data_IF_987867832938
#
_entry.id   IF_987867832938
#
_cell.length_a   1.000
_cell.length_b   1.000
_cell.length_c   1.000
_cell.angle_alpha   90.00
_cell.angle_beta   90.00
_cell.angle_gamma   90.00
#
_symmetry.space_group_name_H-M   'P 1'
#
loop_
_entity.id
_entity.type
_entity.pdbx_description
1 polymer ?
#
# COMPACT_ATOMS: atom_id res chain seq x y z
N UNK A 1 -8.74 -3.34 103.34
CA UNK A 1 -7.88 -2.02 102.54
C UNK A 1 -7.71 -2.19 101.10
N UNK A 2 -8.69 -0.74 100.48
CA UNK A 2 -8.78 -0.99 99.07
C UNK A 2 -7.23 -0.07 98.41
N UNK A 3 -6.46 -0.63 97.62
CA UNK A 3 -5.64 -0.29 96.36
C UNK A 3 -6.42 0.60 95.57
N UNK A 4 -5.30 2.10 95.89
CA UNK A 4 -5.93 3.33 94.65
C UNK A 4 -5.11 3.47 93.62
N UNK A 5 -5.91 2.67 92.56
CA UNK A 5 -5.26 2.50 91.32
C UNK A 5 -5.19 4.43 90.77
N UNK A 6 -4.00 4.24 90.38
CA UNK A 6 -3.60 5.15 89.74
C UNK A 6 -3.80 5.38 87.67
N UNK A 7 -4.35 6.09 87.64
CA UNK A 7 -4.41 5.81 86.05
C UNK A 7 -3.41 7.27 85.43
N UNK A 8 -2.65 6.75 84.26
CA UNK A 8 -2.04 7.69 83.35
C UNK A 8 -1.89 8.73 82.61
N UNK A 9 -1.10 9.81 82.82
CA UNK A 9 -1.71 11.03 82.48
C UNK A 9 -1.15 11.42 80.32
N UNK A 10 -2.15 11.26 79.66
CA UNK A 10 -2.48 11.54 78.57
C UNK A 10 -1.40 12.72 77.72
N UNK A 11 0.05 12.34 77.19
CA UNK A 11 0.95 13.28 76.80
C UNK A 11 0.13 13.91 75.62
N UNK A 12 -0.10 15.32 75.95
CA UNK A 12 -0.43 16.43 75.04
C UNK A 12 0.66 16.41 73.76
N UNK A 13 0.26 16.00 72.04
CA UNK A 13 1.21 16.27 70.99
C UNK A 13 1.37 18.03 70.94
N UNK A 14 3.02 18.00 71.53
CA UNK A 14 2.87 19.63 71.15
C UNK A 14 2.82 19.80 69.67
N UNK A 15 1.97 20.91 69.33
CA UNK A 15 2.45 21.28 67.84
C UNK A 15 3.74 21.95 67.34
N UNK A 16 3.88 21.03 66.37
CA UNK A 16 5.54 21.30 65.09
C UNK A 16 4.98 22.75 64.57
N UNK A 17 5.57 23.93 65.24
CA UNK A 17 6.23 24.66 64.81
C UNK A 17 6.72 24.99 63.47
N UNK A 18 6.01 24.63 61.78
CA UNK A 18 6.33 25.62 60.53
C UNK A 18 7.08 26.52 60.53
N UNK A 19 8.19 26.10 60.66
CA UNK A 19 9.63 27.54 60.35
C UNK A 19 8.84 28.07 58.88
N UNK A 20 8.66 29.13 58.62
CA UNK A 20 8.89 30.12 57.28
C UNK A 20 10.07 29.62 56.59
N UNK A 21 9.98 28.99 55.63
CA UNK A 21 11.62 29.22 55.21
C UNK A 21 12.32 30.72 54.48
N UNK A 22 13.19 30.89 54.46
CA UNK A 22 13.88 32.51 53.97
C UNK A 22 13.46 32.58 52.82
N UNK A 23 13.83 33.99 52.65
CA UNK A 23 13.05 34.31 51.19
C UNK A 23 13.97 34.06 49.63
N UNK A 24 15.30 34.02 50.24
CA UNK A 24 16.26 33.23 49.36
C UNK A 24 16.35 31.65 49.57
N UNK A 25 16.22 31.13 50.32
CA UNK A 25 15.47 29.21 50.25
C UNK A 25 14.42 29.23 49.27
N UNK A 26 13.75 30.16 49.61
CA UNK A 26 12.48 29.84 48.37
C UNK A 26 12.86 30.38 47.03
N UNK A 27 13.76 31.70 46.73
CA UNK A 27 14.00 31.52 45.26
C UNK A 27 14.97 30.50 44.83
N UNK A 28 15.66 29.80 45.77
CA UNK A 28 16.30 28.74 45.29
C UNK A 28 15.67 27.26 44.58
N UNK A 29 14.82 26.56 45.77
CA UNK A 29 13.64 25.52 45.30
C UNK A 29 12.95 26.10 44.17
N UNK A 30 12.54 27.36 44.26
CA UNK A 30 11.69 27.65 43.01
C UNK A 30 12.26 27.52 41.51
N UNK A 31 14.12 27.96 41.55
CA UNK A 31 15.06 28.23 40.51
C UNK A 31 15.20 26.07 40.20
N UNK A 32 15.44 25.20 41.56
CA UNK A 32 15.21 23.95 40.95
C UNK A 32 14.27 23.34 40.60
N UNK A 33 13.10 23.91 40.92
CA UNK A 33 11.68 23.42 40.43
C UNK A 33 11.66 23.61 38.91
N UNK A 34 11.96 24.77 38.47
CA UNK A 34 12.01 25.50 37.21
C UNK A 34 12.72 24.72 36.42
N UNK A 35 13.96 23.90 36.75
CA UNK A 35 15.47 23.56 35.86
C UNK A 35 14.73 21.91 36.14
N UNK A 36 14.30 21.29 37.12
CA UNK A 36 13.20 20.24 36.90
C UNK A 36 12.62 20.03 35.64
N UNK A 37 11.35 20.44 36.06
CA UNK A 37 10.26 21.00 35.14
C UNK A 37 10.88 21.09 33.74
N UNK A 38 11.53 22.11 33.39
CA UNK A 38 11.98 22.37 32.17
C UNK A 38 12.62 21.22 31.58
N UNK A 39 13.48 20.54 32.52
CA UNK A 39 14.45 19.01 31.73
C UNK A 39 13.50 17.87 31.97
N UNK A 40 12.02 17.38 32.25
CA UNK A 40 11.37 16.81 32.19
C UNK A 40 10.29 16.67 31.50
N UNK A 41 9.97 18.65 30.53
CA UNK A 41 9.12 18.74 29.62
C UNK A 41 10.05 18.73 28.52
N UNK A 42 11.27 18.82 28.53
CA UNK A 42 12.56 18.94 27.35
C UNK A 42 12.17 17.23 27.00
N UNK A 43 12.51 16.33 27.53
CA UNK A 43 12.69 14.89 27.99
C UNK A 43 10.96 14.10 27.18
N UNK A 44 10.09 14.79 28.12
CA UNK A 44 8.86 14.32 27.56
C UNK A 44 8.48 14.79 25.91
N UNK A 45 8.66 15.70 25.85
CA UNK A 45 8.54 16.60 24.46
C UNK A 45 9.47 16.01 22.89
N UNK A 46 10.63 15.53 23.34
CA UNK A 46 11.28 14.53 22.77
C UNK A 46 10.99 13.52 22.53
N UNK A 47 10.51 13.06 23.37
CA UNK A 47 10.10 11.54 23.54
C UNK A 47 8.74 11.15 22.50
N UNK A 48 7.73 12.34 23.00
CA UNK A 48 6.81 12.85 21.75
C UNK A 48 6.83 12.46 20.44
N UNK A 49 8.36 13.25 20.19
CA UNK A 49 8.23 13.49 18.59
C UNK A 49 8.45 12.24 18.05
N UNK A 50 8.84 10.92 18.70
CA UNK A 50 9.09 10.28 18.03
C UNK A 50 7.57 9.67 17.62
N UNK A 51 6.52 10.05 17.99
CA UNK A 51 5.07 9.42 18.00
C UNK A 51 5.04 10.40 16.63
N UNK A 52 5.42 11.49 16.29
CA UNK A 52 4.96 12.56 15.08
C UNK A 52 4.80 11.19 13.23
N UNK A 53 6.15 10.55 13.45
CA UNK A 53 5.59 9.37 12.10
C UNK A 53 3.95 8.66 11.74
N UNK A 54 4.06 8.05 13.52
CA UNK A 54 2.93 7.27 13.72
C UNK A 54 1.50 7.92 13.40
N UNK A 55 1.59 9.48 14.05
CA UNK A 55 0.43 10.33 13.77
C UNK A 55 -0.16 10.66 12.76
N UNK A 56 1.17 11.16 11.53
CA UNK A 56 1.10 11.70 10.56
C UNK A 56 0.64 10.45 9.37
N UNK A 57 0.41 9.18 9.60
CA UNK A 57 -0.36 8.43 8.18
C UNK A 57 -0.69 6.78 8.92
N UNK A 58 -2.02 6.23 8.61
CA UNK A 58 -2.11 4.90 8.18
C UNK A 58 -1.89 5.43 6.30
N UNK A 59 -0.19 4.78 6.86
CA UNK A 59 0.67 4.70 5.27
C UNK A 59 -0.13 3.22 4.13
N UNK A 60 -1.13 3.58 4.05
CA UNK A 60 -1.92 2.55 3.05
C UNK A 60 -1.46 2.73 1.81
N UNK A 61 -1.00 1.19 1.27
CA UNK A 61 -0.25 0.90 0.44
C UNK A 61 -0.20 -0.64 -0.16
N UNK A 62 -0.02 -0.55 -1.56
CA UNK A 62 -0.41 -1.30 -2.38
C UNK A 62 0.60 -2.67 -1.88
N UNK A 63 0.05 -3.58 -1.63
CA UNK A 63 0.76 -4.45 -0.87
C UNK A 63 1.32 -5.81 -2.45
N UNK A 64 2.26 -6.37 -2.19
CA UNK A 64 2.51 -7.80 -2.89
C UNK A 64 1.55 -8.71 -3.17
N UNK A 65 1.63 -9.25 -3.77
CA UNK A 65 0.47 -10.90 -4.42
C UNK A 65 0.50 -11.51 -3.19
N UNK A 66 -0.85 -11.71 -2.94
CA UNK A 66 -0.68 -12.97 -1.37
C UNK A 66 -0.71 -12.16 -0.17
N UNK A 67 -0.63 -11.19 -0.32
CA UNK A 67 -0.36 -10.02 1.20
C UNK A 67 -1.74 -10.43 1.95
N UNK A 68 -1.66 -10.70 3.01
CA UNK A 68 -3.19 -10.86 4.09
C UNK A 68 -3.61 -9.74 4.68
N UNK A 69 -4.79 -8.99 4.85
CA UNK A 69 -5.54 -8.03 5.35
C UNK A 69 -4.16 -6.91 6.11
N UNK A 70 -4.54 -5.91 6.07
CA UNK A 70 -3.63 -5.30 6.63
C UNK A 70 -2.77 -4.80 8.09
N UNK A 71 -3.57 -5.07 8.57
CA UNK A 71 -3.17 -5.55 10.25
C UNK A 71 -2.71 -7.09 10.25
N UNK A 72 -3.27 -7.88 9.71
CA UNK A 72 -2.51 -9.28 9.74
C UNK A 72 -1.12 -9.34 9.06
N UNK A 73 -0.92 -9.14 7.99
CA UNK A 73 -0.43 -8.58 7.50
C UNK A 73 1.17 -8.07 8.33
N UNK A 74 0.84 -6.78 8.68
CA UNK A 74 2.20 -6.10 9.72
C UNK A 74 2.21 -6.56 10.58
N UNK A 75 1.16 -7.83 11.35
CA UNK A 75 1.49 -8.94 12.40
C UNK A 75 2.39 -9.96 12.21
N UNK A 76 2.28 -10.58 11.04
CA UNK A 76 3.06 -11.81 10.41
C UNK A 76 4.27 -11.12 9.67
N UNK A 77 4.39 -10.13 8.80
CA UNK A 77 5.58 -9.35 8.44
C UNK A 77 6.87 -9.22 9.31
N UNK A 78 7.68 -10.60 9.25
CA UNK A 78 9.10 -9.59 10.15
C UNK A 78 10.18 -8.80 9.18
N UNK A 79 9.88 -8.46 8.04
CA UNK A 79 10.56 -7.28 7.31
C UNK A 79 11.90 -7.91 6.84
N UNK A 80 12.07 -9.05 6.16
CA UNK A 80 12.82 -9.89 6.08
C UNK A 80 13.41 -9.46 4.58
N UNK A 81 12.61 -8.71 4.06
CA UNK A 81 13.31 -8.08 2.01
C UNK A 81 13.00 -9.17 1.27
N UNK A 82 12.77 -10.61 1.75
CA UNK A 82 12.91 -11.71 0.75
C UNK A 82 11.99 -11.74 -0.66
N UNK A 83 11.03 -11.70 -0.63
CA UNK A 83 9.68 -10.45 -1.69
C UNK A 83 10.43 -9.91 -2.43
N UNK A 84 11.30 -8.63 -2.09
CA UNK A 84 11.85 -7.74 -3.04
C UNK A 84 13.15 -8.59 -3.73
N UNK A 85 14.32 -9.42 -2.84
CA UNK A 85 15.41 -10.26 -3.42
C UNK A 85 14.52 -11.22 -4.64
N UNK A 86 13.58 -11.45 -4.73
CA UNK A 86 13.09 -12.99 -5.31
C UNK A 86 12.25 -11.93 -6.52
N UNK A 87 11.81 -10.68 -6.57
CA UNK A 87 10.98 -10.03 -7.24
C UNK A 87 11.60 -9.75 -8.76
N UNK A 88 11.13 -10.68 -10.09
CA UNK A 88 12.02 -10.46 -11.09
C UNK A 88 11.63 -9.25 -11.83
N UNK A 89 10.09 -9.07 -11.56
CA UNK A 89 9.73 -7.33 -12.17
C UNK A 89 9.94 -6.18 -10.99
N UNK A 90 11.14 -6.10 -10.46
CA UNK A 90 11.71 -5.08 -9.05
C UNK A 90 10.69 -4.50 -9.03
N UNK A 91 9.31 -4.55 -8.70
CA UNK A 91 8.04 -4.11 -8.42
C UNK A 91 8.12 -3.72 -7.04
N UNK A 92 8.54 -4.38 -6.41
CA UNK A 92 8.63 -4.84 -4.79
C UNK A 92 9.19 -3.37 -3.74
N UNK A 93 9.51 -2.39 -2.98
CA UNK A 93 10.11 -1.72 -2.42
C UNK A 93 10.02 -2.43 -1.01
N UNK A 94 11.14 -1.85 -0.13
CA UNK A 94 10.47 -1.88 1.34
C UNK A 94 10.53 -0.10 1.96
N UNK A 95 9.43 0.18 2.58
CA UNK A 95 8.53 1.31 3.21
C UNK A 95 10.16 1.60 4.30
N UNK A 96 11.03 2.96 4.21
CA UNK A 96 11.85 3.40 4.72
C UNK A 96 11.36 4.04 6.18
N UNK A 97 12.55 4.60 7.14
CA UNK A 97 12.22 5.18 8.47
C UNK A 97 11.10 6.21 8.30
N UNK A 98 10.77 6.93 7.14
CA UNK A 98 10.32 8.26 6.90
C UNK A 98 8.76 7.97 6.73
N UNK A 99 8.56 6.75 6.44
CA UNK A 99 6.90 6.40 5.84
C UNK A 99 6.22 5.90 6.72
N UNK A 100 6.52 5.74 8.02
CA UNK A 100 5.41 6.06 9.26
C UNK A 100 5.41 5.10 9.83
N UNK A 101 3.88 4.32 9.88
CA UNK A 101 3.65 2.79 9.67
C UNK A 101 3.94 1.92 9.04
N UNK A 102 4.19 1.20 9.21
CA UNK A 102 4.80 -0.50 8.53
C UNK A 102 6.51 0.21 7.47
N UNK A 103 7.44 0.32 8.40
CA UNK A 103 8.46 0.81 8.32
C UNK A 103 9.09 -0.86 7.81
N UNK A 104 10.08 -0.87 6.74
CA UNK A 104 10.75 -2.00 6.55
C UNK A 104 9.34 -3.02 5.69
N UNK A 105 8.35 -2.92 5.47
CA UNK A 105 7.06 -3.79 5.13
C UNK A 105 7.24 -2.86 3.85
N UNK A 106 7.50 -4.48 3.04
CA UNK A 106 6.97 -4.75 1.36
C UNK A 106 5.64 -3.53 0.84
N UNK A 107 6.08 -2.80 -0.02
CA UNK A 107 5.13 -2.51 -1.03
C UNK A 107 5.27 -2.11 -2.23
N UNK A 108 4.29 -1.68 -3.14
CA UNK A 108 4.27 -1.38 -4.50
C UNK A 108 4.19 -0.05 -5.11
N UNK A 109 4.81 0.91 -5.47
CA UNK A 109 4.20 2.03 -6.20
C UNK A 109 4.02 1.87 -7.47
N UNK A 110 2.26 1.23 -8.22
CA UNK A 110 1.70 0.92 -9.42
C UNK A 110 1.95 2.03 -10.38
N UNK A 111 1.96 3.25 -10.17
CA UNK A 111 2.40 4.22 -11.28
C UNK A 111 4.10 4.34 -11.46
N UNK A 112 4.93 3.68 -10.61
CA UNK A 112 6.26 3.70 -11.08
C UNK A 112 6.68 2.46 -11.75
N UNK A 113 6.55 1.19 -11.28
CA UNK A 113 6.72 0.03 -11.48
C UNK A 113 5.40 -1.31 -11.19
N UNK A 114 4.70 -1.52 -11.66
CA UNK A 114 3.64 -2.85 -11.81
C UNK A 114 3.90 -3.43 -11.58
N UNK A 115 3.21 -4.58 -10.78
CA UNK A 115 3.84 -6.25 -10.46
C UNK A 115 3.14 -6.40 -12.24
N UNK A 116 3.79 -6.94 -13.10
CA UNK A 116 3.31 -7.83 -14.61
C UNK A 116 3.09 -9.38 -14.17
N UNK A 117 3.03 -9.97 -13.12
CA UNK A 117 2.96 -11.46 -13.01
C UNK A 117 3.91 -12.37 -13.87
N UNK A 118 4.89 -11.92 -14.87
CA UNK A 118 5.96 -12.17 -14.81
C UNK A 118 6.56 -13.27 -14.73
N UNK A 119 6.71 -13.71 -13.42
CA UNK A 119 7.07 -14.73 -13.10
C UNK A 119 6.51 -16.17 -12.63
N UNK A 120 5.05 -15.92 -13.26
CA UNK A 120 4.22 -17.12 -13.11
C UNK A 120 3.90 -17.27 -11.86
N UNK A 121 4.82 -17.97 -10.84
CA UNK A 121 4.57 -18.63 -9.69
C UNK A 121 4.37 -18.19 -8.39
N UNK A 122 4.65 -16.83 -9.05
CA UNK A 122 4.23 -15.71 -7.57
C UNK A 122 5.49 -16.22 -6.63
N UNK A 123 6.41 -15.63 -7.43
CA UNK A 123 8.02 -16.15 -6.41
C UNK A 123 8.67 -15.51 -4.91
N UNK A 124 7.87 -14.28 -4.85
CA UNK A 124 7.36 -13.23 -3.26
C UNK A 124 6.91 -14.43 -2.47
N UNK A 125 5.69 -14.72 -2.89
CA UNK A 125 4.60 -15.54 -1.84
C UNK A 125 5.08 -16.69 -1.70
N UNK A 126 6.28 -17.58 -2.74
CA UNK A 126 7.21 -18.58 -2.38
C UNK A 126 8.36 -18.59 -1.17
N UNK A 127 8.48 -17.20 -1.48
CA UNK A 127 9.78 -16.53 -0.75
C UNK A 127 9.38 -16.48 1.19
N UNK A 128 8.19 -15.85 0.90
CA UNK A 128 7.85 -15.81 2.30
C UNK A 128 7.39 -16.61 3.79
N UNK A 129 8.76 -16.43 4.39
CA UNK A 129 9.08 -17.79 5.52
C UNK A 129 7.70 -17.72 6.81
N UNK A 130 6.81 -16.57 6.98
CA UNK A 130 5.77 -16.34 7.81
C UNK A 130 4.86 -16.27 7.34
N UNK A 131 4.02 -16.31 5.84
CA UNK A 131 2.79 -16.78 5.43
C UNK A 131 2.05 -15.37 5.60
N UNK A 132 2.85 -14.03 5.53
CA UNK A 132 2.35 -12.92 5.79
C UNK A 132 1.65 -12.22 4.13
N UNK A 133 2.68 -13.33 3.07
CA UNK A 133 2.10 -13.50 1.67
C UNK A 133 1.51 -15.12 1.70
N UNK A 134 0.13 -15.15 1.66
CA UNK A 134 -0.30 -16.50 1.87
C UNK A 134 0.07 -17.50 0.53
N UNK A 135 0.49 -18.64 1.18
CA UNK A 135 1.03 -19.82 0.14
C UNK A 135 -0.32 -20.20 0.24
N UNK A 136 -1.28 -19.97 0.35
CA UNK A 136 -2.61 -20.79 -0.69
C UNK A 136 -2.98 -20.30 -1.57
N UNK A 137 -2.54 -19.05 -2.30
CA UNK A 137 -2.94 -19.11 -3.92
C UNK A 137 -1.40 -19.47 -4.74
N UNK A 138 -1.35 -19.82 -5.65
CA UNK A 138 -0.63 -20.28 -6.83
C UNK A 138 -0.85 -19.51 -7.93
N UNK A 139 -1.37 -19.32 -8.72
CA UNK A 139 -1.89 -18.14 -9.54
C UNK A 139 -2.16 -17.19 -9.57
N UNK A 140 -1.72 -15.84 -10.39
CA UNK A 140 -2.13 -14.40 -10.73
C UNK A 140 -3.23 -14.12 -10.74
N UNK A 141 -4.18 -15.03 -11.11
CA UNK A 141 -5.88 -14.80 -11.00
C UNK A 141 -6.52 -15.10 -9.88
N UNK A 142 -5.71 -15.67 -8.71
CA UNK A 142 -6.00 -15.71 -7.28
C UNK A 142 -6.06 -14.87 -6.22
N UNK A 143 -4.81 -13.63 -7.13
CA UNK A 143 -4.40 -12.71 -6.48
C UNK A 143 -5.40 -11.58 -6.07
N UNK A 144 -5.07 -10.70 -4.59
CA UNK A 144 -6.15 -10.08 -4.57
C UNK A 144 -5.20 -8.67 -3.51
N UNK A 145 -4.52 -7.81 -4.40
CA UNK A 145 -3.53 -6.84 -4.19
C UNK A 145 -4.15 -5.07 -4.51
N UNK A 146 -5.38 -5.33 -4.73
CA UNK A 146 -5.78 -3.79 -4.97
C UNK A 146 -7.66 -3.92 -5.35
N UNK A 147 -7.90 -2.68 -5.86
CA UNK A 147 -8.86 -2.85 -7.12
C UNK A 147 -8.61 -1.80 -8.07
N UNK A 148 -8.48 -1.66 -9.06
CA UNK A 148 -8.66 -0.71 -10.19
C UNK A 148 -10.35 0.49 -10.06
N UNK A 149 -10.02 1.36 -10.07
CA UNK A 149 -10.82 2.67 -10.64
C UNK A 149 -10.54 3.44 -11.36
N UNK A 150 -11.51 4.03 -12.14
CA UNK A 150 -11.59 5.33 -13.25
C UNK A 150 -11.80 6.17 -12.46
N UNK A 151 -10.46 7.01 -11.64
CA UNK A 151 -10.62 8.06 -10.64
C UNK A 151 -10.88 9.13 -11.25
N UNK A 152 -10.53 9.50 -12.86
CA UNK A 152 -11.10 10.52 -13.76
C UNK A 152 -11.25 10.20 -14.43
N UNK A 153 -12.49 10.15 -14.69
CA UNK A 153 -12.93 10.01 -15.76
C UNK A 153 -13.18 10.93 -17.21
N UNK A 154 -13.17 12.25 -17.08
CA UNK A 154 -12.78 13.16 -18.16
C UNK A 154 -11.27 13.47 -18.51
N UNK A 155 -10.42 12.79 -17.72
CA UNK A 155 -9.29 12.69 -18.54
C UNK A 155 -8.98 11.70 -19.37
N UNK A 156 -9.30 10.62 -19.42
CA UNK A 156 -9.57 8.57 -20.04
C UNK A 156 -9.47 9.96 -21.18
N UNK A 157 -8.25 8.99 -22.37
CA UNK A 157 -8.31 9.27 -23.49
C UNK A 157 -9.39 8.14 -24.03
N UNK A 158 -9.86 7.33 -23.69
CA UNK A 158 -11.15 6.59 -24.51
C UNK A 158 -12.39 7.06 -23.88
N UNK A 159 -12.58 8.09 -22.85
CA UNK A 159 -13.76 8.27 -22.77
C UNK A 159 -14.29 9.62 -23.82
N UNK A 160 -13.24 10.17 -24.11
CA UNK A 160 -12.50 11.13 -24.94
C UNK A 160 -12.88 10.55 -25.95
N UNK A 161 -12.96 9.77 -26.31
CA UNK A 161 -13.14 9.24 -27.74
C UNK A 161 -12.19 9.52 -28.91
N UNK A 162 -10.77 8.94 -27.78
CA UNK A 162 -9.59 9.72 -28.22
C UNK A 162 -8.39 8.29 -28.46
N UNK A 163 -7.60 8.52 -29.39
CA UNK A 163 -6.51 7.40 -29.79
C UNK A 163 -5.16 8.34 -28.96
N UNK A 164 -4.06 6.94 -29.20
CA UNK A 164 -2.52 7.38 -28.43
C UNK A 164 -1.88 6.88 -28.78
N UNK A 165 -0.68 7.96 -29.54
CA UNK A 165 0.58 7.90 -30.38
C UNK A 165 1.76 8.26 -29.31
N UNK A 166 2.28 7.12 -29.30
CA UNK A 166 4.06 7.56 -28.44
C UNK A 166 4.23 6.95 -27.49
N UNK A 167 5.15 6.94 -26.54
CA UNK A 167 5.37 6.26 -25.48
C UNK A 167 4.47 6.81 -24.12
N UNK A 168 3.60 5.70 -23.57
CA UNK A 168 3.11 5.54 -22.58
C UNK A 168 3.33 6.99 -21.53
N UNK A 169 4.20 7.24 -20.77
CA UNK A 169 4.81 7.82 -19.60
C UNK A 169 5.78 8.74 -19.93
N UNK A 170 6.43 9.36 -21.01
CA UNK A 170 7.14 10.05 -21.56
C UNK A 170 8.60 9.26 -21.45
N UNK A 171 9.79 10.24 -22.27
CA UNK A 171 11.01 9.07 -22.40
C UNK A 171 11.97 8.97 -20.93
N UNK A 172 11.53 9.29 -19.70
CA UNK A 172 12.24 9.69 -18.84
C UNK A 172 11.94 8.37 -17.83
N UNK A 173 10.82 7.90 -18.22
CA UNK A 173 9.69 6.77 -17.32
C UNK A 173 10.84 5.64 -16.89
N UNK A 174 10.85 5.60 -16.12
CA UNK A 174 11.86 4.48 -15.37
C UNK A 174 11.78 2.84 -15.61
N UNK A 175 9.93 2.99 -15.38
CA UNK A 175 9.46 1.53 -15.23
C UNK A 175 9.46 0.59 -16.57
N UNK A 176 9.52 -0.59 -16.43
CA UNK A 176 9.85 -1.26 -17.38
C UNK A 176 8.95 -2.13 -17.54
N UNK A 177 8.53 -2.80 -18.86
CA UNK A 177 7.79 -4.26 -18.72
C UNK A 177 8.13 -5.45 -19.74
N UNK A 178 7.96 -6.34 -19.64
CA UNK A 178 7.70 -7.74 -20.18
C UNK A 178 6.73 -7.96 -21.51
N UNK A 179 7.02 -7.91 -22.45
CA UNK A 179 5.67 -8.04 -23.61
C UNK A 179 6.30 -9.31 -23.85
N UNK A 180 5.34 -10.38 -24.43
CA UNK A 180 5.98 -11.92 -23.87
C UNK A 180 6.35 -11.90 -26.29
N UNK A 181 5.56 -10.89 -26.92
CA UNK A 181 6.48 -10.56 -28.25
C UNK A 181 7.72 -10.40 -28.68
N UNK A 182 7.98 -9.67 -27.34
CA UNK A 182 9.78 -9.53 -27.36
C UNK A 182 10.31 -10.66 -27.35
N UNK A 183 10.59 -10.35 -25.31
CA UNK A 183 11.09 -11.36 -24.82
C UNK A 183 10.19 -11.46 -23.31
N UNK A 184 9.99 -12.75 -22.86
CA UNK A 184 9.15 -12.70 -21.57
C UNK A 184 9.94 -12.52 -20.52
N UNK A 185 11.35 -12.98 -20.33
CA UNK A 185 12.00 -13.13 -19.45
C UNK A 185 13.16 -11.26 -19.18
N UNK A 186 13.10 -11.07 -20.25
CA UNK A 186 14.07 -9.11 -20.28
C UNK A 186 13.21 -8.32 -20.30
N UNK A 187 12.92 -7.51 -19.33
CA UNK A 187 12.27 -6.53 -19.25
C UNK A 187 12.44 -5.04 -20.37
N UNK A 188 11.67 -4.35 -20.72
CA UNK A 188 12.54 -3.49 -21.71
C UNK A 188 11.71 -1.95 -21.08
N UNK A 189 12.80 -0.32 -21.12
CA UNK A 189 11.40 0.19 -20.59
C UNK A 189 10.59 0.76 -21.63
N UNK A 190 9.04 1.15 -20.90
CA UNK A 190 8.22 1.48 -21.45
C UNK A 190 8.37 2.21 -22.07
N UNK A 191 9.30 3.52 -21.88
CA UNK A 191 9.13 4.59 -22.49
C UNK A 191 10.10 4.18 -23.98
N UNK A 192 10.51 3.23 -24.36
CA UNK A 192 11.30 2.59 -25.59
C UNK A 192 10.14 1.93 -26.45
N UNK A 193 8.72 1.33 -25.84
CA UNK A 193 7.86 0.94 -26.57
C UNK A 193 6.93 1.84 -27.27
N UNK A 194 6.79 2.41 -27.95
CA UNK A 194 5.83 3.39 -28.44
C UNK A 194 4.25 2.59 -29.03
N UNK A 195 3.26 3.27 -28.82
CA UNK A 195 1.98 2.66 -29.10
C UNK A 195 1.37 3.52 -30.36
N UNK A 196 0.90 3.13 -31.44
CA UNK A 196 -0.22 4.00 -32.49
C UNK A 196 -1.20 3.19 -32.10
N UNK A 197 -3.11 3.99 -31.46
CA UNK A 197 -3.86 3.48 -31.55
C UNK A 197 -4.98 4.52 -31.68
N UNK A 198 -6.14 4.04 -32.57
CA UNK A 198 -7.06 4.76 -33.16
C UNK A 198 -7.81 4.94 -31.28
N UNK A 199 -8.18 4.15 -30.89
CA UNK A 199 -8.53 4.59 -29.29
C UNK A 199 -7.73 3.94 -28.33
N UNK A 200 -7.57 4.68 -27.64
CA UNK A 200 -7.05 4.18 -25.92
C UNK A 200 -7.18 3.19 -25.14
N UNK A 201 -6.47 1.93 -25.34
CA UNK A 201 -6.57 0.81 -24.65
C UNK A 201 -6.01 0.25 -23.90
N UNK A 202 -5.15 1.27 -23.55
CA UNK A 202 -3.60 0.84 -22.59
C UNK A 202 -3.72 -0.32 -21.85
N UNK A 203 -4.99 0.12 -20.77
CA UNK A 203 -5.31 -0.85 -19.83
C UNK A 203 -5.66 -1.68 -19.38
N UNK A 204 -6.01 -1.88 -20.70
CA UNK A 204 -7.08 -3.03 -21.23
C UNK A 204 -5.67 -3.93 -22.06
N UNK A 205 -5.53 -3.72 -23.00
CA UNK A 205 -4.29 -4.58 -23.56
C UNK A 205 -2.92 -4.94 -23.01
N UNK A 206 -2.40 -4.29 -22.19
CA UNK A 206 -1.39 -4.42 -21.54
C UNK A 206 -2.23 -5.17 -19.67
N UNK A 207 -3.04 -5.44 -19.99
CA UNK A 207 -3.62 -6.23 -18.35
C UNK A 207 -3.06 -7.65 -18.38
N UNK A 208 -2.05 -7.74 -17.55
CA UNK A 208 -1.64 -8.89 -17.58
C UNK A 208 -2.82 -10.31 -17.52
N UNK A 209 -3.97 -9.98 -16.77
CA UNK A 209 -4.82 -11.10 -16.83
C UNK A 209 -5.70 -11.05 -18.10
N UNK A 210 -6.20 -10.08 -19.01
CA UNK A 210 -6.64 -10.04 -20.19
C UNK A 210 -5.46 -11.07 -21.21
N UNK A 211 -4.20 -10.62 -21.14
CA UNK A 211 -3.40 -11.17 -21.84
C UNK A 211 -3.46 -12.51 -21.42
N UNK A 212 -2.96 -12.80 -20.52
CA UNK A 212 -3.30 -14.30 -20.15
C UNK A 212 -4.57 -15.00 -20.96
N UNK A 213 -5.86 -14.46 -20.70
CA UNK A 213 -7.05 -14.99 -21.60
C UNK A 213 -6.94 -15.15 -23.01
N UNK A 214 -6.47 -14.08 -23.25
CA UNK A 214 -6.06 -14.40 -24.96
C UNK A 214 -5.29 -15.49 -24.89
N UNK A 215 -3.98 -15.49 -24.82
CA UNK A 215 -2.87 -16.59 -24.36
C UNK A 215 -3.73 -18.08 -24.63
N UNK A 216 -4.30 -18.47 -23.34
CA UNK A 216 -5.52 -19.28 -23.19
C UNK A 216 -6.60 -19.64 -24.32
N UNK A 217 -7.31 -18.51 -24.31
CA UNK A 217 -7.75 -18.53 -25.96
C UNK A 217 -7.11 -19.14 -27.18
N UNK A 218 -5.69 -18.86 -27.08
CA UNK A 218 -5.22 -19.15 -28.37
C UNK A 218 -4.71 -20.57 -28.29
N UNK A 219 -4.89 -21.06 -27.11
CA UNK A 219 -4.30 -22.82 -26.82
C UNK A 219 -2.90 -22.47 -26.64
N UNK A 220 -2.49 -21.68 -26.20
CA UNK A 220 -1.27 -21.55 -25.26
C UNK A 220 -1.34 -20.71 -23.79
N UNK A 221 -1.60 -21.75 -22.85
CA UNK A 221 -1.57 -21.10 -21.94
C UNK A 221 0.05 -21.24 -21.40
N UNK A 222 0.19 -19.46 -20.29
CA UNK A 222 1.64 -19.23 -19.78
C UNK A 222 2.61 -20.61 -19.46
N UNK A 223 3.44 -21.15 -19.89
CA UNK A 223 4.21 -22.11 -19.63
C UNK A 223 3.43 -23.71 -19.56
N UNK A 224 2.59 -23.77 -20.85
CA UNK A 224 1.53 -24.44 -21.09
C UNK A 224 0.80 -25.34 -19.87
N UNK A 225 0.72 -24.77 -18.83
CA UNK A 225 -0.11 -25.00 -17.98
C UNK A 225 -1.45 -24.28 -17.68
N UNK A 226 -2.31 -24.81 -17.91
CA UNK A 226 -3.73 -24.82 -17.90
C UNK A 226 -4.64 -23.78 -17.18
N UNK A 227 -3.98 -24.58 -15.63
CA UNK A 227 -4.41 -23.80 -14.70
C UNK A 227 -4.43 -21.79 -14.18
N UNK A 228 -3.29 -21.23 -15.34
CA UNK A 228 -2.86 -20.09 -15.41
C UNK A 228 -4.05 -19.61 -16.22
N UNK A 229 -4.74 -19.77 -16.96
CA UNK A 229 -5.90 -19.54 -17.23
C UNK A 229 -6.53 -18.53 -16.34
N UNK A 230 -6.50 -17.28 -16.52
CA UNK A 230 -8.04 -16.70 -15.27
C UNK A 230 -9.04 -17.11 -15.84
N UNK A 231 -9.91 -17.66 -14.72
CA UNK A 231 -11.59 -17.96 -14.92
C UNK A 231 -12.66 -16.87 -15.18
N UNK A 232 -11.91 -15.50 -15.09
CA UNK A 232 -12.80 -14.45 -15.43
C UNK A 232 -11.72 -13.05 -15.92
N UNK A 233 -12.45 -12.27 -16.73
CA UNK A 233 -12.08 -11.20 -17.43
C UNK A 233 -11.80 -10.07 -16.18
N UNK A 234 -10.73 -8.87 -16.16
CA UNK A 234 -9.80 -7.88 -15.59
C UNK A 234 -10.65 -6.40 -15.59
N UNK A 235 -10.96 -6.13 -17.04
CA UNK A 235 -11.57 -5.16 -17.33
C UNK A 235 -11.32 -5.52 -18.70
N UNK A 236 -12.29 -4.34 -19.22
CA UNK A 236 -12.65 -4.22 -20.92
C UNK A 236 -13.48 -2.63 -21.16
N UNK A 237 -13.37 -2.54 -22.67
CA UNK A 237 -13.70 -1.12 -23.06
C UNK A 237 -15.44 -1.53 -23.22
N UNK A 238 -16.45 -0.76 -22.49
CA UNK A 238 -17.67 -1.22 -22.93
C UNK A 238 -18.06 0.38 -23.36
N UNK A 239 -19.32 -0.01 -24.47
CA UNK A 239 -20.40 1.29 -24.85
C UNK A 239 -20.84 2.12 -23.84
N UNK A 240 -20.87 2.76 -23.49
CA UNK A 240 -21.67 3.81 -22.53
C UNK A 240 -22.62 5.01 -23.12
N UNK A 241 -23.76 4.93 -22.75
CA UNK A 241 -23.93 6.00 -23.47
C UNK A 241 -23.86 7.87 -22.77
N UNK A 242 -23.57 8.45 -23.24
CA UNK A 242 -23.41 10.35 -22.44
C UNK A 242 -24.94 10.89 -22.76
N UNK A 243 -25.54 11.28 -21.73
CA UNK A 243 -26.54 12.21 -21.55
C UNK A 243 -26.91 13.17 -23.07
N UNK A 244 -25.69 13.25 -24.40
CA UNK A 244 -25.97 14.06 -25.65
C UNK A 244 -26.15 13.02 -26.25
N UNK A 245 -26.13 11.81 -26.26
CA UNK A 245 -26.81 11.12 -27.19
C UNK A 245 -25.25 10.17 -27.87
N UNK A 246 -24.27 11.21 -27.75
CA UNK A 246 -23.29 9.91 -27.90
C UNK A 246 -22.60 8.75 -26.86
N UNK A 247 -21.93 7.89 -28.30
CA UNK A 247 -21.39 6.17 -27.56
C UNK A 247 -19.89 6.28 -27.07
N UNK A 248 -19.57 6.68 -25.71
CA UNK A 248 -18.32 6.80 -25.18
C UNK A 248 -17.96 5.65 -25.04
N UNK A 249 -16.83 5.41 -24.83
CA UNK A 249 -16.03 3.68 -24.67
C UNK A 249 -15.49 3.71 -23.37
N UNK A 250 -15.52 2.78 -22.49
CA UNK A 250 -15.11 3.01 -21.21
C UNK A 250 -14.64 2.09 -20.38
N UNK A 251 -13.20 2.43 -19.67
CA UNK A 251 -13.15 0.85 -19.10
C UNK A 251 -13.47 0.74 -17.76
N UNK A 252 -14.35 -0.69 -17.60
CA UNK A 252 -14.98 -1.36 -17.07
C UNK A 252 -14.34 -2.53 -16.18
N UNK A 253 -13.82 -1.94 -14.69
CA UNK A 253 -13.47 -2.87 -14.27
C UNK A 253 -14.32 -4.49 -14.25
N UNK A 254 -13.63 -5.36 -13.95
CA UNK A 254 -14.47 -6.63 -13.74
C UNK A 254 -14.00 -7.79 -12.52
N UNK A 255 -14.65 -8.93 -12.66
CA UNK A 255 -14.45 -9.49 -11.35
C UNK A 255 -13.09 -10.40 -11.28
N UNK A 256 -12.73 -10.55 -12.49
CA UNK A 256 -11.17 -11.07 -12.44
C UNK A 256 -10.39 -9.76 -11.83
N UNK A 257 -10.31 -8.74 -11.76
CA UNK A 257 -8.99 -7.70 -11.49
C UNK A 257 -8.47 -7.95 -9.75
N UNK A 258 -7.33 -8.11 -10.23
CA UNK A 258 -6.42 -8.34 -9.30
C UNK A 258 -5.68 -7.41 -8.41
N UNK A 259 -5.62 -6.18 -8.98
CA UNK A 259 -5.59 -5.28 -8.78
C UNK A 259 -3.54 -4.67 -8.84
N UNK A 260 -3.31 -5.56 -9.56
CA UNK A 260 -1.26 -5.13 -10.02
C UNK A 260 -1.29 -4.18 -10.30
N UNK A 261 -1.76 -3.24 -10.88
CA UNK A 261 -1.49 -1.57 -11.08
C UNK A 261 -0.99 -1.24 -12.55
N UNK A 262 -0.65 -2.47 -13.49
CA UNK A 262 -0.57 -2.10 -14.77
C UNK A 262 -1.04 -0.95 -15.36
N UNK A 263 -2.44 -1.20 -14.87
CA UNK A 263 -3.38 -0.14 -15.64
C UNK A 263 -3.31 1.56 -15.17
N UNK A 264 -2.60 1.33 -14.14
CA UNK A 264 -2.32 3.15 -13.23
C UNK A 264 -0.60 3.45 -14.39
N UNK A 265 0.10 2.10 -13.67
CA UNK A 265 1.93 2.57 -14.74
C UNK A 265 1.29 2.77 -16.41
N UNK A 266 0.80 2.09 -16.86
CA UNK A 266 0.94 2.14 -17.97
C UNK A 266 -0.06 3.46 -19.00
N UNK A 267 -1.32 3.98 -17.90
CA UNK A 267 -2.16 5.20 -18.41
C UNK A 267 -1.38 6.50 -18.65
N UNK A 268 -1.26 7.28 -19.68
CA UNK A 268 -0.82 8.23 -20.64
C UNK A 268 -0.82 9.60 -20.18
N UNK A 269 -1.98 9.56 -19.72
CA UNK A 269 -2.54 11.28 -18.89
C UNK A 269 -2.04 11.41 -17.22
N UNK A 270 -1.78 12.63 -17.00
CA UNK A 270 -1.27 12.80 -15.86
C UNK A 270 -2.29 14.18 -15.41
N UNK A 271 -3.22 14.25 -14.59
CA UNK A 271 -3.17 13.49 -13.45
C UNK A 271 -3.76 11.97 -13.85
N UNK A 272 -3.26 10.68 -13.53
CA UNK A 272 -3.80 9.61 -14.30
C UNK A 272 -5.41 9.22 -14.37
N UNK A 273 -5.72 8.64 -15.23
CA UNK A 273 -6.75 8.40 -15.46
C UNK A 273 -7.42 7.16 -14.12
N UNK A 274 -7.19 6.32 -14.36
CA UNK A 274 -7.13 4.57 -13.92
C UNK A 274 -5.82 4.84 -12.52
N UNK A 275 -6.14 4.12 -11.22
CA UNK A 275 -5.62 3.97 -10.28
C UNK A 275 -6.11 2.85 -9.30
N UNK A 276 -5.54 2.36 -8.65
CA UNK A 276 -5.66 1.52 -7.61
C UNK A 276 -6.16 1.98 -6.15
N UNK A 277 -7.29 1.45 -6.09
CA UNK A 277 -8.10 1.49 -4.21
C UNK A 277 -7.17 0.16 -3.77
N UNK A 278 -5.66 0.45 -2.88
CA UNK A 278 -5.57 -0.90 -2.35
C UNK A 278 -6.49 -1.46 -0.71
N UNK A 279 -7.61 -0.22 -0.33
CA UNK A 279 -8.53 -0.83 0.45
C UNK A 279 -9.88 -1.76 -0.04
N UNK A 280 -9.76 -1.77 -1.26
CA UNK A 280 -10.67 -2.64 -2.19
C UNK A 280 -9.86 -3.64 -2.96
N UNK A 281 -11.20 -4.92 -3.36
CA UNK A 281 -10.76 -5.93 -4.27
C UNK A 281 -11.96 -6.35 -4.41
N UNK A 282 -12.12 -6.95 -5.46
CA UNK A 282 -13.43 -7.34 -6.28
C UNK A 282 -14.19 -8.20 -5.30
N UNK A 283 -13.75 -8.68 -4.25
CA UNK A 283 -13.76 -9.67 -3.64
C UNK A 283 -15.35 -8.79 -2.14
N UNK A 284 -14.17 -7.68 -1.43
CA UNK A 284 -15.06 -6.72 -0.90
C UNK A 284 -16.14 -6.04 -1.27
N UNK A 285 -15.89 -5.11 -2.72
CA UNK A 285 -16.88 -4.65 -3.18
C UNK A 285 -18.05 -5.40 -3.74
N UNK A 286 -17.98 -6.89 -4.05
CA UNK A 286 -18.99 -7.96 -4.19
C UNK A 286 -19.97 -8.06 -2.94
N UNK A 287 -19.19 -8.24 -1.72
CA UNK A 287 -19.90 -8.16 -0.37
C UNK A 287 -20.47 -7.62 0.11
N UNK A 288 -20.42 -6.13 -0.05
CA UNK A 288 -21.41 -4.67 -0.28
C UNK A 288 -22.55 -4.30 -1.19
N UNK A 289 -22.74 -5.05 -1.97
CA UNK A 289 -23.90 -5.40 -2.92
C UNK A 289 -24.79 -6.18 -2.30
#
# INVERSE_FOLDING_TARGET
MAEKKEQPAQQTKKPVRKFKKSPTRRRQERREFLRSAGLAAGVLSLSLLGLMPVSKGKAARLRPPGALEEQEFLAACIKCGQCVQVCPVEAIELADIFDGVGIGAPYITARDQACDFSCDGLQCVLACPTGALTHEINYPAESRMGLAELVNESACLAVQGLGFKGAARGSDFPGTLRFEEVDRWNPIPLADHPFDLELCDLCVRLCPIEIRIAQCNAGKPPSNDPNQCPPKHAIELQPVADNGGETKMKPVILDGCVGCGVCEMVCPVEPTAIAIDYRKTVDTVARAL
#
